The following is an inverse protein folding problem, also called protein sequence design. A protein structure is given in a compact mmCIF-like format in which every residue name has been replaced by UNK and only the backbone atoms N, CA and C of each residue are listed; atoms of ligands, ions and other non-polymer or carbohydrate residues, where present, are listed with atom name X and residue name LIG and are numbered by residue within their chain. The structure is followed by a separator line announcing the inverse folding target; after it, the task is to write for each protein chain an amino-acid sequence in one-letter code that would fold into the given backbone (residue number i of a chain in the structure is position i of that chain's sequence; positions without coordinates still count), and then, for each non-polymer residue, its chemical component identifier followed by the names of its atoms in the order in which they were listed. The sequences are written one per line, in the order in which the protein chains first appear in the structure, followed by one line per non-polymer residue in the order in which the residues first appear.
data_IF_336188481134
#
_entry.id   IF_336188481134
#
_cell.length_a   1.000
_cell.length_b   1.000
_cell.length_c   1.000
_cell.angle_alpha   90.00
_cell.angle_beta   90.00
_cell.angle_gamma   90.00
#
_symmetry.space_group_name_H-M   'P 1'
#
loop_
_entity.id
_entity.type
_entity.pdbx_description
1 polymer ?
#
# COMPACT_ATOMS: atom_id res chain seq x y z
N UNK A 1 18.38 -1.59 -23.24
CA UNK A 1 17.56 -1.07 -22.91
C UNK A 1 16.85 -1.45 -21.31
N UNK A 2 16.18 -0.68 -20.21
CA UNK A 2 15.56 -1.22 -19.19
C UNK A 2 14.00 -2.15 -19.69
N UNK A 3 14.36 -3.45 -18.92
CA UNK A 3 13.02 -4.14 -18.75
C UNK A 3 11.26 -3.14 -18.23
N UNK A 4 10.87 -3.25 -19.03
CA UNK A 4 9.62 -2.70 -18.88
C UNK A 4 8.58 -3.27 -18.18
N UNK A 5 8.58 -3.39 -16.78
CA UNK A 5 7.58 -4.62 -16.14
C UNK A 5 6.11 -3.94 -16.20
N UNK A 6 5.32 -5.09 -16.22
CA UNK A 6 3.54 -4.31 -16.45
C UNK A 6 2.74 -5.58 -15.60
N UNK A 7 2.01 -4.99 -14.93
CA UNK A 7 0.54 -6.00 -14.17
C UNK A 7 -0.22 -5.77 -15.17
N UNK A 8 -1.24 -6.78 -15.58
CA UNK A 8 -1.77 -6.83 -16.23
C UNK A 8 -3.50 -7.64 -15.97
N UNK A 9 -4.44 -6.46 -15.94
CA UNK A 9 -6.23 -6.84 -15.65
C UNK A 9 -6.20 -7.89 -17.04
N UNK A 10 -6.45 -8.58 -16.84
CA UNK A 10 -7.24 -9.33 -18.10
C UNK A 10 -8.64 -8.78 -18.51
N UNK A 11 -9.30 -8.92 -16.87
CA UNK A 11 -11.21 -8.61 -16.90
C UNK A 11 -10.84 -7.30 -17.61
N UNK A 12 -10.38 -6.15 -17.67
CA UNK A 12 -10.36 -5.16 -18.33
C UNK A 12 -9.97 -4.54 -19.54
N UNK A 13 -9.17 -5.79 -19.64
CA UNK A 13 -7.62 -5.81 -21.18
C UNK A 13 -6.95 -4.36 -20.77
N UNK A 14 -6.53 -4.18 -19.40
CA UNK A 14 -6.02 -3.05 -18.93
C UNK A 14 -4.36 -3.50 -18.54
N UNK A 15 -3.10 -2.61 -19.03
CA UNK A 15 -1.49 -3.04 -18.78
C UNK A 15 -1.82 -1.36 -17.32
N UNK A 16 -0.58 -1.98 -16.02
CA UNK A 16 -0.57 -0.86 -15.52
C UNK A 16 0.99 -0.93 -15.65
N UNK A 17 1.78 0.04 -15.60
CA UNK A 17 2.94 0.01 -15.73
C UNK A 17 3.58 -0.15 -14.29
N UNK A 18 4.82 -0.99 -14.15
CA UNK A 18 5.06 -0.85 -12.87
C UNK A 18 6.45 -0.83 -12.77
N UNK A 19 6.73 0.55 -11.89
CA UNK A 19 8.43 0.57 -11.97
C UNK A 19 8.94 -0.17 -11.27
N UNK A 20 10.18 -0.14 -10.83
CA UNK A 20 11.57 -0.89 -10.10
C UNK A 20 11.07 -0.78 -8.94
N UNK A 21 10.82 -1.26 -7.98
CA UNK A 21 10.92 -1.13 -6.76
C UNK A 21 12.52 -0.79 -5.84
N UNK A 22 13.22 -0.02 -5.43
CA UNK A 22 14.67 0.44 -4.71
C UNK A 22 14.15 -0.43 -3.58
N UNK A 23 14.65 -1.18 -3.01
CA UNK A 23 15.07 -1.75 -1.56
C UNK A 23 15.77 -0.40 -0.70
N UNK A 24 14.60 -0.51 0.54
CA UNK A 24 15.96 0.45 1.86
C UNK A 24 17.00 -0.16 1.78
N UNK A 25 17.99 0.39 1.42
CA UNK A 25 19.50 -0.23 2.27
C UNK A 25 19.51 0.15 4.07
N UNK A 26 18.72 0.80 3.98
CA UNK A 26 18.62 0.69 5.66
C UNK A 26 17.10 -0.06 6.19
N UNK A 27 16.54 -1.53 5.99
CA UNK A 27 16.01 -2.25 6.48
C UNK A 27 16.10 -2.01 8.23
N UNK A 28 15.22 -1.38 8.82
CA UNK A 28 15.15 -1.26 10.50
C UNK A 28 14.86 -2.84 10.88
N UNK A 29 15.92 -2.86 12.02
CA UNK A 29 16.09 -4.01 12.15
C UNK A 29 14.57 -5.02 13.25
N UNK A 30 14.79 -6.27 12.94
CA UNK A 30 13.35 -6.72 13.48
C UNK A 30 13.13 -6.21 14.69
N UNK A 31 13.80 -5.95 15.82
CA UNK A 31 13.43 -5.45 17.06
C UNK A 31 12.97 -3.78 17.25
N UNK A 32 13.75 -2.98 16.20
CA UNK A 32 13.17 -1.31 15.86
C UNK A 32 11.81 -1.66 15.53
N UNK A 33 11.80 -2.56 14.53
CA UNK A 33 10.16 -2.84 14.20
C UNK A 33 9.66 -3.31 15.61
N UNK A 34 9.31 -4.39 15.67
CA UNK A 34 8.67 -4.87 16.72
C UNK A 34 8.65 -3.99 17.91
N UNK A 35 9.43 -2.59 18.04
CA UNK A 35 9.15 -2.07 19.42
C UNK A 35 8.62 -0.65 19.30
N UNK A 36 8.19 -0.34 17.72
CA UNK A 36 7.21 0.66 17.44
C UNK A 36 5.83 -0.11 17.42
N UNK A 37 5.74 -1.39 17.28
CA UNK A 37 4.44 -1.92 17.21
C UNK A 37 4.02 -2.40 18.49
N UNK A 38 5.00 -3.07 19.22
CA UNK A 38 4.77 -3.46 20.48
C UNK A 38 3.70 -2.36 21.85
N UNK A 39 5.20 -1.61 21.58
CA UNK A 39 4.51 -0.39 22.37
C UNK A 39 3.04 0.12 21.90
N UNK A 40 2.55 0.33 20.87
CA UNK A 40 1.02 0.52 20.80
C UNK A 40 0.10 -0.83 20.60
N UNK A 41 0.41 -1.59 21.01
CA UNK A 41 -0.67 -2.77 20.52
C UNK A 41 -1.28 -2.83 22.28
N UNK A 42 -2.20 -1.99 22.15
CA UNK A 42 -3.35 -1.74 23.21
C UNK A 42 -4.13 -2.93 23.26
N UNK A 43 -4.60 -3.77 22.35
CA UNK A 43 -5.43 -4.74 22.59
C UNK A 43 -4.77 -6.21 22.24
N UNK A 44 -5.05 -7.38 22.76
CA UNK A 44 -5.13 -8.63 22.62
C UNK A 44 -5.86 -9.26 21.38
N UNK A 45 -4.79 -9.98 20.76
CA UNK A 45 -6.02 -10.64 19.59
C UNK A 45 -7.28 -11.06 19.75
N UNK A 46 -7.70 -11.38 21.15
CA UNK A 46 -9.38 -12.21 21.30
C UNK A 46 -9.98 -10.70 21.38
N UNK A 47 -9.62 -9.55 21.64
CA UNK A 47 -10.00 -7.73 21.66
C UNK A 47 -10.46 -7.64 20.53
N UNK A 48 -10.07 -8.53 19.59
CA UNK A 48 -9.71 -7.73 17.95
C UNK A 48 -11.47 -8.41 17.16
N UNK A 49 -12.43 -6.94 16.24
CA UNK A 49 -12.92 -7.74 15.67
C UNK A 49 -13.09 -8.86 14.89
N UNK A 50 -13.45 -10.02 14.58
CA UNK A 50 -13.75 -11.00 13.57
C UNK A 50 -13.64 -10.45 12.25
N UNK A 51 -13.58 -9.35 11.91
CA UNK A 51 -13.37 -8.15 10.89
C UNK A 51 -13.52 -6.89 10.75
N UNK A 52 -12.55 -6.17 10.20
CA UNK A 52 -12.48 -4.76 10.11
C UNK A 52 -12.44 -4.17 8.58
N UNK A 53 -13.43 -3.54 8.32
CA UNK A 53 -13.56 -2.51 6.84
C UNK A 53 -12.95 -1.18 7.44
N UNK A 54 -11.96 -0.70 6.74
CA UNK A 54 -11.08 0.67 6.84
C UNK A 54 -11.21 1.68 5.93
N UNK A 55 -12.42 0.98 4.97
CA UNK A 55 -12.83 2.65 3.89
C UNK A 55 -13.94 2.98 4.71
N UNK A 56 -13.14 3.87 5.17
CA UNK A 56 -13.99 5.29 6.02
C UNK A 56 -14.97 6.07 4.69
N UNK A 57 -14.38 6.82 3.73
CA UNK A 57 -14.84 7.60 3.09
C UNK A 57 -15.06 7.33 1.72
N UNK A 58 -15.02 5.71 1.42
CA UNK A 58 -15.36 5.32 0.26
C UNK A 58 -14.80 5.93 -1.01
N UNK A 59 -13.61 6.13 -0.94
CA UNK A 59 -13.12 7.62 -1.94
C UNK A 59 -12.79 6.75 -3.57
N UNK A 60 -13.16 7.67 -4.62
CA UNK A 60 -12.87 6.72 -5.40
C UNK A 60 -11.60 6.28 -6.00
N UNK A 61 -11.81 5.42 -6.41
CA UNK A 61 -10.02 4.33 -7.19
C UNK A 61 -9.61 5.17 -8.11
N UNK A 62 -8.44 5.82 -8.01
CA UNK A 62 -7.82 6.75 -8.76
C UNK A 62 -7.12 5.48 -9.63
N UNK A 63 -7.22 6.16 -11.13
CA UNK A 63 -6.06 5.86 -12.05
C UNK A 63 -4.74 5.98 -12.51
N UNK A 64 -3.85 5.42 -11.78
CA UNK A 64 -2.09 5.89 -12.32
C UNK A 64 -2.33 5.20 -13.89
N UNK A 65 -2.99 4.89 -14.58
CA UNK A 65 -3.22 5.03 -15.97
C UNK A 65 -1.63 4.46 -16.58
N UNK A 66 -0.98 4.42 -17.77
CA UNK A 66 -0.14 3.45 -18.28
C UNK A 66 0.93 4.49 -17.78
N UNK A 67 1.56 5.16 -16.66
CA UNK A 67 2.76 5.57 -15.80
C UNK A 67 3.23 5.04 -14.70
N UNK A 68 4.21 5.09 -14.50
CA UNK A 68 4.89 4.14 -13.05
C UNK A 68 4.54 4.65 -11.68
N UNK A 69 3.05 5.26 -11.74
CA UNK A 69 3.17 6.10 -10.93
C UNK A 69 2.47 6.07 -9.71
N UNK A 70 2.51 4.57 -9.46
CA UNK A 70 1.62 3.28 -8.11
C UNK A 70 1.72 3.89 -6.43
N UNK A 71 3.27 4.50 -6.47
CA UNK A 71 3.93 4.62 -4.99
C UNK A 71 2.87 6.34 -4.80
N UNK A 72 2.47 7.12 -5.67
CA UNK A 72 2.21 8.41 -5.72
C UNK A 72 0.76 8.06 -5.39
N UNK A 73 0.05 7.13 -6.14
CA UNK A 73 -1.47 6.96 -5.81
C UNK A 73 -1.78 6.30 -4.68
N UNK A 74 -0.85 5.56 -3.90
CA UNK A 74 -1.48 5.01 -2.91
C UNK A 74 -0.99 5.93 -1.41
N UNK A 75 0.00 7.28 -1.36
CA UNK A 75 0.07 7.93 -0.97
C UNK A 75 -1.05 9.14 -0.88
N UNK A 76 -1.25 9.39 -1.84
CA UNK A 76 -2.59 10.63 -1.93
C UNK A 76 -4.00 9.95 -1.44
N UNK A 77 -4.00 8.32 -2.14
CA UNK A 77 -5.26 7.72 -1.92
C UNK A 77 -5.34 7.29 -0.07
N UNK A 78 -4.22 7.90 0.58
CA UNK A 78 -4.12 7.82 1.86
C UNK A 78 -4.56 8.82 2.99
N UNK A 79 -3.59 9.74 2.02
CA UNK A 79 -3.79 11.19 2.49
C UNK A 79 -5.27 11.62 2.39
N UNK A 80 -6.61 11.08 1.18
CA UNK A 80 -7.31 11.36 1.26
C UNK A 80 -8.50 10.84 2.58
N UNK A 81 -7.83 10.14 3.24
CA UNK A 81 -9.07 9.44 4.40
C UNK A 81 -8.71 10.44 5.59
N UNK A 82 -7.71 11.03 5.31
CA UNK A 82 -7.94 12.10 6.67
C UNK A 82 -8.50 13.66 6.53
N UNK A 83 -9.30 13.59 5.20
CA UNK A 83 -10.06 15.41 5.00
C UNK A 83 -11.29 14.89 5.00
#
# INVERSE_FOLDING_TARGET
MPLKTYLINRIKSKKHRLNGIIPSDRLPSKPELCQTFLDHIVYSIDQLPPKVDLREDMTPVEDQSEIGSCVANCLVGESNIFD
#
